data_IF_437477201398
#
_entry.id   IF_437477201398
#
_cell.length_a   1.000
_cell.length_b   1.000
_cell.length_c   1.000
_cell.angle_alpha   90.00
_cell.angle_beta   90.00
_cell.angle_gamma   90.00
#
_symmetry.space_group_name_H-M   'P 1'
#
loop_
_entity.id
_entity.type
_entity.pdbx_description
1 polymer ?
#
# COMPACT_ATOMS: atom_id res chain seq x y z
N UNK A 1 55.31 -25.04 -0.02
CA UNK A 1 54.23 -24.00 0.06
C UNK A 1 53.88 -23.63 -1.33
N UNK A 2 52.85 -24.49 -1.75
CA UNK A 2 52.28 -23.43 -3.26
C UNK A 2 50.86 -23.23 -2.50
N UNK A 3 50.70 -21.78 -2.87
CA UNK A 3 49.07 -20.88 -2.71
C UNK A 3 48.54 -21.18 -3.87
N UNK A 4 47.41 -22.13 -4.05
CA UNK A 4 46.71 -22.39 -4.93
C UNK A 4 45.46 -21.27 -4.56
N UNK A 5 45.42 -20.55 -5.37
CA UNK A 5 43.77 -19.26 -5.47
C UNK A 5 43.01 -19.67 -5.91
N UNK A 6 41.87 -20.62 -5.42
CA UNK A 6 40.89 -20.93 -5.96
C UNK A 6 39.79 -19.29 -6.19
N UNK A 7 39.76 -19.05 -7.09
CA UNK A 7 38.97 -18.09 -7.33
C UNK A 7 37.74 -18.45 -7.61
N UNK A 8 36.97 -18.30 -7.01
CA UNK A 8 35.34 -18.77 -6.58
C UNK A 8 34.69 -17.54 -6.97
N UNK A 9 34.47 -17.70 -8.92
CA UNK A 9 33.78 -16.71 -9.31
C UNK A 9 32.26 -16.80 -8.85
N UNK A 10 31.81 -16.02 -8.01
CA UNK A 10 30.64 -15.37 -7.46
C UNK A 10 30.21 -14.42 -8.70
N UNK A 11 30.01 -14.88 -9.87
CA UNK A 11 28.92 -14.55 -10.90
C UNK A 11 27.28 -15.10 -10.16
N UNK A 12 27.23 -14.31 -9.45
CA UNK A 12 25.81 -14.28 -8.72
C UNK A 12 25.31 -13.36 -9.90
N UNK A 13 24.15 -14.25 -10.65
CA UNK A 13 23.43 -13.94 -11.72
C UNK A 13 22.88 -12.69 -10.63
N UNK A 14 22.19 -11.27 -11.65
CA UNK A 14 21.82 -10.43 -10.79
C UNK A 14 20.44 -10.44 -12.23
N UNK A 15 19.62 -11.80 -11.31
CA UNK A 15 17.84 -11.68 -11.93
C UNK A 15 17.48 -10.35 -11.22
N UNK A 16 17.80 -9.01 -12.41
CA UNK A 16 16.87 -8.06 -12.61
C UNK A 16 15.69 -8.15 -12.29
N UNK A 17 15.23 -9.07 -10.94
CA UNK A 17 13.29 -8.38 -10.96
C UNK A 17 13.39 -6.96 -10.51
N UNK A 18 13.09 -5.94 -11.46
CA UNK A 18 12.89 -4.56 -11.11
C UNK A 18 11.57 -3.93 -10.86
N UNK A 19 11.72 -4.28 -9.01
CA UNK A 19 10.26 -3.52 -8.68
C UNK A 19 11.09 -3.76 -6.77
N UNK A 20 11.37 -2.73 -5.85
CA UNK A 20 10.21 -1.66 -5.44
C UNK A 20 11.16 -0.86 -4.90
N UNK A 21 11.67 0.23 -5.70
CA UNK A 21 12.30 1.21 -5.01
C UNK A 21 11.28 2.46 -5.61
N UNK A 22 11.35 3.73 -5.31
CA UNK A 22 10.49 4.57 -5.70
C UNK A 22 9.25 5.35 -4.66
N UNK A 23 8.45 5.95 -5.24
CA UNK A 23 6.99 6.80 -4.20
C UNK A 23 6.08 6.03 -5.25
N UNK A 24 5.32 5.70 -4.02
CA UNK A 24 4.36 5.05 -4.51
C UNK A 24 2.93 6.00 -3.54
N UNK A 25 1.78 6.43 -4.27
CA UNK A 25 0.45 7.31 -3.67
C UNK A 25 -0.49 6.64 -4.08
N UNK A 26 -1.08 6.92 -2.95
CA UNK A 26 -2.92 6.26 -2.84
C UNK A 26 -3.35 6.04 -4.26
N UNK A 27 -4.08 5.03 -4.93
CA UNK A 27 -4.86 5.09 -5.99
C UNK A 27 -6.31 5.47 -5.40
N UNK A 28 -6.76 6.80 -5.76
CA UNK A 28 -8.22 7.37 -5.64
C UNK A 28 -9.30 6.20 -6.68
N UNK A 29 -8.58 6.47 -7.68
CA UNK A 29 -9.97 5.73 -8.64
C UNK A 29 -9.89 4.16 -8.13
N UNK A 30 -9.38 3.65 -8.01
CA UNK A 30 -9.54 1.96 -7.21
C UNK A 30 -9.89 1.96 -6.01
N UNK A 31 -9.92 2.70 -5.23
CA UNK A 31 -10.12 3.17 -3.74
C UNK A 31 -11.78 4.11 -4.23
N UNK A 32 -12.23 4.45 -5.29
CA UNK A 32 -13.57 5.19 -5.07
C UNK A 32 -14.39 3.93 -5.85
N UNK A 33 -13.25 3.28 -6.73
CA UNK A 33 -14.44 1.78 -7.49
C UNK A 33 -14.61 1.07 -6.41
N UNK A 34 -14.13 0.62 -5.23
CA UNK A 34 -14.14 -0.38 -4.39
C UNK A 34 -14.94 0.18 -2.98
N UNK A 35 -14.99 1.52 -2.29
CA UNK A 35 -15.92 1.88 -1.71
C UNK A 35 -17.54 1.89 -2.36
N UNK A 36 -17.45 2.54 -3.89
CA UNK A 36 -18.63 2.26 -4.51
C UNK A 36 -19.21 0.72 -4.96
N UNK A 37 -18.75 -0.53 -5.28
CA UNK A 37 -18.95 -1.68 -5.47
C UNK A 37 -19.30 -2.28 -3.69
N UNK A 38 -18.79 -1.74 -2.72
CA UNK A 38 -19.43 -2.02 -1.40
C UNK A 38 -21.00 -1.28 -0.71
N UNK A 39 -20.75 -0.06 -1.45
CA UNK A 39 -22.12 0.40 -0.94
C UNK A 39 -23.16 -0.09 -1.91
N UNK A 40 -23.46 -0.49 -3.19
CA UNK A 40 -24.11 -1.07 -4.08
C UNK A 40 -24.28 -2.37 -3.71
N UNK A 41 -23.53 -3.14 -2.40
CA UNK A 41 -24.01 -4.43 -2.44
C UNK A 41 -25.04 -3.99 -0.92
N UNK A 42 -24.77 -2.66 -0.31
CA UNK A 42 -25.46 -2.23 1.29
C UNK A 42 -26.86 -2.01 0.18
N UNK A 43 -26.67 -1.10 -0.20
CA UNK A 43 -27.68 -0.97 -0.89
C UNK A 43 -28.90 -1.53 -1.55
N UNK A 44 -28.38 -3.00 -1.93
CA UNK A 44 -29.31 -3.93 -2.40
C UNK A 44 -30.81 -4.35 -1.66
N UNK A 45 -30.71 -4.18 -0.14
CA UNK A 45 -31.30 -3.81 0.89
C UNK A 45 -32.42 -2.81 0.88
N UNK A 46 -32.15 -1.77 0.11
CA UNK A 46 -32.93 -0.59 0.37
C UNK A 46 -34.10 -0.58 -1.28
N UNK A 47 -35.13 0.09 -0.41
CA UNK A 47 -36.19 0.17 -1.42
C UNK A 47 -35.26 1.03 -3.03
N UNK A 48 -35.77 0.09 -3.98
CA UNK A 48 -35.62 0.96 -5.66
C UNK A 48 -36.27 2.56 -5.75
N UNK A 49 -37.27 2.97 -5.18
CA UNK A 49 -37.22 4.58 -5.16
C UNK A 49 -36.69 5.23 -4.08
N UNK A 50 -35.86 4.98 -3.26
CA UNK A 50 -35.45 5.94 -2.15
C UNK A 50 -33.50 5.29 -3.03
N UNK A 51 -33.09 4.38 -3.33
CA UNK A 51 -32.08 4.01 -3.97
C UNK A 51 -31.23 4.74 -5.01
N UNK A 52 -31.76 5.67 -5.68
CA UNK A 52 -31.16 6.56 -6.90
C UNK A 52 -30.77 8.33 -6.31
N UNK A 53 -31.89 8.39 -5.32
CA UNK A 53 -31.42 9.93 -4.56
C UNK A 53 -30.29 9.28 -3.55
N UNK A 54 -30.70 8.53 -2.78
CA UNK A 54 -29.60 8.02 -1.65
C UNK A 54 -27.91 7.44 -2.29
N UNK A 55 -28.23 7.10 -3.49
CA UNK A 55 -26.95 6.67 -4.24
C UNK A 55 -25.83 8.39 -4.99
N UNK A 56 -26.59 8.98 -5.00
CA UNK A 56 -26.13 10.80 -5.52
C UNK A 56 -25.50 11.16 -4.30
N UNK A 57 -26.05 11.10 -3.24
CA UNK A 57 -25.50 11.85 -2.05
C UNK A 57 -24.88 11.11 -1.33
N UNK A 58 -24.35 9.72 -1.11
CA UNK A 58 -23.72 9.15 -0.95
C UNK A 58 -22.11 9.11 -1.87
N UNK A 59 -22.29 9.21 -3.19
CA UNK A 59 -21.44 8.62 -4.05
C UNK A 59 -20.77 10.46 -3.89
N UNK A 60 -21.72 11.32 -3.23
CA UNK A 60 -20.79 13.05 -3.54
C UNK A 60 -19.63 12.78 -1.90
N UNK A 61 -20.34 12.23 -0.93
CA UNK A 61 -19.95 12.35 0.16
C UNK A 61 -18.70 11.24 0.50
N UNK A 62 -18.78 10.46 -0.53
CA UNK A 62 -17.86 9.06 -1.05
C UNK A 62 -16.70 9.97 -1.38
N UNK A 63 -16.89 10.69 -2.62
CA UNK A 63 -15.94 11.25 -3.19
C UNK A 63 -15.17 12.28 -2.45
N UNK A 64 -15.59 13.05 -1.49
CA UNK A 64 -15.08 14.04 -0.71
C UNK A 64 -14.12 13.12 0.59
N UNK A 65 -14.28 11.61 1.02
CA UNK A 65 -14.02 11.07 1.63
C UNK A 65 -12.81 10.38 1.04
N UNK A 66 -13.10 10.13 -0.09
CA UNK A 66 -11.42 9.67 -0.60
C UNK A 66 -10.37 10.93 -0.91
N UNK A 67 -11.23 11.94 -1.81
CA UNK A 67 -10.39 12.98 -1.64
C UNK A 67 -9.52 13.56 -0.53
N UNK A 68 -10.20 13.94 0.45
CA UNK A 68 -9.55 13.90 1.90
C UNK A 68 -8.29 12.94 1.97
N UNK A 69 -8.66 11.96 1.82
CA UNK A 69 -7.48 10.63 2.17
C UNK A 69 -6.34 10.69 1.15
N UNK A 70 -4.81 10.31 1.85
CA UNK A 70 -3.80 10.29 1.06
C UNK A 70 -2.84 9.41 1.48
N UNK A 71 -1.98 8.61 0.96
CA UNK A 71 -1.00 7.67 1.42
C UNK A 71 -0.03 7.76 0.70
N UNK A 72 1.20 7.88 1.34
CA UNK A 72 2.62 7.99 0.25
C UNK A 72 3.57 6.96 0.76
N UNK A 73 4.23 6.36 0.36
CA UNK A 73 5.51 5.25 0.81
C UNK A 73 6.21 5.57 -0.50
N UNK A 74 7.27 6.06 0.28
CA UNK A 74 8.68 6.14 -0.46
C UNK A 74 10.08 4.69 0.01
N UNK A 75 9.75 4.00 -0.91
CA UNK A 75 10.93 2.84 -0.57
C UNK A 75 12.06 3.26 -1.03
N UNK A 76 13.27 2.79 -0.41
CA UNK A 76 14.71 3.47 -0.90
C UNK A 76 15.34 1.90 -1.10
N UNK A 77 16.12 2.67 -2.67
CA UNK A 77 17.08 0.94 -2.53
C UNK A 77 18.29 0.62 -1.87
N UNK A 78 18.32 1.21 -0.67
CA UNK A 78 18.86 0.28 0.28
C UNK A 78 18.22 0.03 1.19
N UNK A 79 16.86 -0.58 1.15
CA UNK A 79 15.74 -1.32 2.04
C UNK A 79 14.68 -0.58 3.18
N UNK A 80 15.46 0.69 3.15
CA UNK A 80 14.65 2.06 3.93
C UNK A 80 13.67 2.19 3.41
N UNK A 81 12.16 2.71 4.15
CA UNK A 81 10.96 3.02 3.48
C UNK A 81 10.69 4.14 4.66
N UNK A 82 10.21 5.28 3.99
CA UNK A 82 8.91 6.43 4.80
C UNK A 82 7.48 6.62 4.69
N UNK A 83 6.42 6.34 5.54
CA UNK A 83 5.19 6.28 5.10
C UNK A 83 4.37 8.06 5.68
N UNK A 84 3.74 7.74 5.07
CA UNK A 84 2.98 9.21 5.45
C UNK A 84 1.56 9.12 5.04
N UNK A 85 0.40 8.96 6.00
CA UNK A 85 -1.03 8.55 5.54
C UNK A 85 -1.90 9.75 6.31
N UNK A 86 -2.66 10.09 5.77
CA UNK A 86 -3.99 11.14 5.96
C UNK A 86 -5.44 10.27 6.02
N UNK A 87 -5.62 9.49 6.33
CA UNK A 87 -6.98 8.70 6.62
C UNK A 87 -8.09 9.09 7.40
N UNK A 88 -8.26 10.61 6.99
CA UNK A 88 -9.30 11.06 7.51
C UNK A 88 -9.36 11.45 8.86
N UNK A 89 -10.23 11.55 9.79
CA UNK A 89 -10.38 11.92 11.44
C UNK A 89 -9.26 11.66 12.35
N UNK A 90 -8.68 10.47 11.70
CA UNK A 90 -7.32 10.04 12.97
C UNK A 90 -5.94 10.91 12.63
N UNK A 91 -6.51 11.93 11.69
CA UNK A 91 -5.03 12.76 11.40
C UNK A 91 -4.07 12.16 10.68
N UNK A 92 -3.42 12.88 10.15
CA UNK A 92 -1.57 12.52 9.22
C UNK A 92 -0.71 12.12 10.64
N UNK A 93 -0.12 10.68 9.66
CA UNK A 93 0.40 9.51 10.47
C UNK A 93 1.78 9.68 9.78
N UNK A 94 2.92 9.52 10.54
CA UNK A 94 3.90 9.25 9.95
C UNK A 94 5.12 7.94 10.31
N UNK A 95 5.87 6.92 9.46
CA UNK A 95 6.35 6.41 9.91
C UNK A 95 7.62 6.01 9.49
N UNK A 96 8.57 5.27 9.46
CA UNK A 96 9.75 4.97 9.25
C UNK A 96 10.06 3.54 9.26
N UNK A 97 10.57 2.73 8.48
CA UNK A 97 11.01 1.57 8.55
C UNK A 97 11.61 0.84 7.80
N UNK A 98 11.55 -0.52 7.63
CA UNK A 98 12.52 -1.18 6.30
C UNK A 98 11.36 -1.86 5.20
N UNK A 99 11.94 -2.38 4.25
CA UNK A 99 11.51 -2.93 3.10
C UNK A 99 11.72 -4.19 2.53
N UNK A 100 11.50 -5.19 2.34
CA UNK A 100 11.70 -6.62 1.27
C UNK A 100 10.55 -6.73 0.67
N UNK A 101 11.53 -7.25 -0.98
CA UNK A 101 10.50 -8.17 -1.98
C UNK A 101 11.31 -9.51 -1.66
N UNK A 102 9.78 -10.29 -2.12
CA UNK A 102 10.51 -12.10 -2.08
C UNK A 102 9.30 -12.40 -3.18
N UNK A 103 9.73 -12.42 -4.09
CA UNK A 103 8.55 -12.59 -5.34
C UNK A 103 7.49 -11.65 -5.44
N UNK A 104 6.17 -11.63 -5.60
CA UNK A 104 5.49 -10.96 -5.06
C UNK A 104 4.76 -10.29 -4.22
N UNK A 105 5.50 -11.00 -3.21
CA UNK A 105 5.52 -10.64 -1.69
C UNK A 105 6.52 -9.56 -1.22
N UNK A 106 5.27 -8.49 -0.69
CA UNK A 106 6.47 -7.14 -0.08
C UNK A 106 6.43 -7.19 1.24
N UNK A 107 7.03 -7.28 2.17
CA UNK A 107 6.92 -7.15 3.45
C UNK A 107 7.65 -5.75 4.12
N UNK A 108 7.03 -5.40 4.86
CA UNK A 108 7.55 -3.89 5.45
C UNK A 108 7.14 -3.91 6.89
N UNK A 109 8.25 -3.89 7.34
CA UNK A 109 8.50 -3.68 9.17
C UNK A 109 8.49 -2.24 8.83
N UNK A 110 7.69 -1.61 9.89
CA UNK A 110 7.61 -0.39 10.99
C UNK A 110 8.10 -0.31 12.00
N UNK A 111 9.69 0.41 12.28
CA UNK A 111 10.36 1.03 13.52
C UNK A 111 10.23 1.77 14.33
N UNK A 112 9.18 3.27 13.07
CA UNK A 112 9.29 4.49 14.35
C UNK A 112 8.03 4.91 13.85
N UNK A 113 6.89 5.39 14.61
CA UNK A 113 5.72 6.05 13.95
C UNK A 113 5.95 7.28 15.20
N UNK A 114 5.20 8.89 14.27
CA UNK A 114 5.13 10.05 14.68
C UNK A 114 6.67 10.47 15.38
N UNK A 115 7.25 9.99 15.43
CA UNK A 115 8.64 10.67 16.03
C UNK A 115 9.31 9.94 17.09
N UNK A 116 8.45 8.48 17.46
CA UNK A 116 9.03 7.64 18.64
C UNK A 116 9.17 6.31 17.74
N UNK A 117 9.90 5.47 18.29
CA UNK A 117 10.34 4.31 18.23
C UNK A 117 9.40 3.22 18.73
N UNK A 118 8.99 2.02 17.79
CA UNK A 118 7.72 1.64 17.99
C UNK A 118 8.18 -0.16 18.31
N UNK A 119 7.83 -1.15 18.84
CA UNK A 119 8.06 -2.09 18.38
C UNK A 119 7.68 -2.88 16.76
N UNK A 120 8.79 -3.74 16.62
CA UNK A 120 8.90 -3.51 15.24
C UNK A 120 7.50 -4.40 14.86
N UNK A 121 6.53 -3.96 13.78
CA UNK A 121 5.32 -4.25 13.41
C UNK A 121 5.72 -4.35 11.90
N UNK A 122 5.51 -5.92 11.59
CA UNK A 122 5.79 -6.24 10.14
C UNK A 122 4.15 -6.43 8.98
N UNK A 123 3.61 -5.62 8.29
CA UNK A 123 2.76 -5.96 7.43
C UNK A 123 3.16 -6.51 5.75
N UNK A 124 2.51 -7.60 5.24
CA UNK A 124 2.46 -7.63 4.13
C UNK A 124 1.39 -7.15 3.38
N UNK A 125 2.19 -6.93 1.72
CA UNK A 125 1.45 -6.54 1.03
C UNK A 125 1.67 -7.04 -0.36
N UNK A 126 0.99 -7.40 -1.51
CA UNK A 126 1.12 -7.83 -2.77
C UNK A 126 1.61 -6.82 -3.62
N UNK A 127 3.12 -7.28 -4.46
CA UNK A 127 3.40 -6.02 -5.55
C UNK A 127 3.20 -6.59 -6.65
N UNK A 128 2.23 -6.83 -7.85
CA UNK A 128 2.14 -6.99 -8.71
C UNK A 128 1.90 -5.77 -10.42
N UNK A 129 2.55 -5.87 -10.79
CA UNK A 129 1.96 -5.10 -12.26
C UNK A 129 2.69 -3.55 -11.37
N UNK A 130 3.39 -3.52 -10.85
CA UNK A 130 4.31 -1.66 -10.58
C UNK A 130 3.27 -1.21 -9.42
N UNK A 131 2.29 -2.34 -9.12
CA UNK A 131 1.00 -1.45 -8.13
C UNK A 131 1.07 -2.31 -6.54
N UNK A 132 1.13 -1.77 -5.64
CA UNK A 132 1.46 -2.31 -4.25
C UNK A 132 -0.16 -2.63 -3.49
N UNK A 133 -0.50 -3.42 -3.15
CA UNK A 133 -1.84 -4.31 -3.13
C UNK A 133 -1.94 -4.67 -1.53
N UNK A 134 -2.29 -3.67 -0.77
CA UNK A 134 -2.51 -3.85 0.58
C UNK A 134 -4.11 -4.15 1.01
N UNK A 135 -3.83 -5.29 1.47
CA UNK A 135 -5.49 -6.08 2.25
C UNK A 135 -5.74 -6.09 3.30
N UNK A 136 -5.90 -5.15 4.28
CA UNK A 136 -5.35 -5.35 5.93
C UNK A 136 -6.62 -6.62 6.03
N UNK A 137 -6.44 -7.18 7.17
CA UNK A 137 -6.83 -8.13 7.72
C UNK A 137 -8.34 -7.82 8.21
N UNK A 138 -9.36 -8.49 8.04
CA UNK A 138 -11.01 -8.05 8.39
C UNK A 138 -11.89 -7.31 7.17
N UNK A 139 -10.63 -6.54 6.53
CA UNK A 139 -10.96 -5.34 5.73
C UNK A 139 -11.87 -6.16 4.13
N UNK A 140 -12.98 -5.61 3.99
CA UNK A 140 -13.17 -6.37 1.86
C UNK A 140 -12.41 -5.48 0.97
N UNK A 141 -12.04 -4.54 1.60
CA UNK A 141 -11.31 -3.56 0.35
C UNK A 141 -9.74 -3.51 0.53
N UNK A 142 -9.19 -3.92 -0.95
CA UNK A 142 -8.01 -3.50 -0.77
C UNK A 142 -7.29 -2.04 -0.94
N UNK A 143 -6.52 -1.61 -0.66
CA UNK A 143 -5.56 -0.54 -0.65
C UNK A 143 -4.25 -0.51 -1.80
N UNK A 144 -4.52 0.34 -2.68
CA UNK A 144 -3.74 0.02 -4.14
C UNK A 144 -2.82 1.29 -3.96
N UNK A 145 -1.52 1.10 -4.10
CA UNK A 145 -0.92 2.03 -4.05
C UNK A 145 -0.02 2.20 -5.79
N UNK A 146 0.02 3.07 -6.57
CA UNK A 146 0.50 2.87 -7.67
C UNK A 146 1.68 4.39 -7.64
N UNK A 147 2.42 3.68 -8.42
CA UNK A 147 3.83 4.29 -8.30
C UNK A 147 3.50 5.99 -9.09
N UNK A 148 4.50 6.70 -8.25
CA UNK A 148 4.05 7.93 -8.91
C UNK A 148 5.02 8.48 -10.11
#
# INVERSE_FOLDING_TARGET
>A
MKKTIVALSCALGMTLFAGVPGTYVLDKVSLEKAMMDMMAQQMQAVPEEQRAASMEMAKTQMKATVDAMSMKCVFNSDGTAEFEANMGPQGAQTAKGTWKLDGETLSMTKTHENGEDVEDETMEATFKDGKIIIQPEGSPMAVVLVKE
#
